data_IF_955759014634
#
_entry.id   IF_955759014634
#
_cell.length_a   1.000
_cell.length_b   1.000
_cell.length_c   1.000
_cell.angle_alpha   90.00
_cell.angle_beta   90.00
_cell.angle_gamma   90.00
#
_symmetry.space_group_name_H-M   'P 1'
#
loop_
_entity.id
_entity.type
_entity.pdbx_description
1 polymer ?
#
# COMPACT_ATOMS: atom_id res chain seq x y z
N UNK A 1 -16.27 -36.25 -57.47
CA UNK A 1 -15.11 -36.88 -56.44
C UNK A 1 -13.96 -36.57 -56.95
N UNK A 2 -12.92 -35.95 -56.71
CA UNK A 2 -11.59 -35.81 -57.14
C UNK A 2 -10.71 -36.68 -55.64
N UNK A 3 -9.53 -36.31 -56.24
CA UNK A 3 -8.17 -36.69 -55.10
C UNK A 3 -7.57 -38.27 -55.00
N UNK A 4 -7.73 -39.13 -55.72
CA UNK A 4 -6.37 -40.38 -55.40
C UNK A 4 -5.50 -40.50 -56.42
N UNK A 5 -5.63 -39.57 -57.61
CA UNK A 5 -4.56 -40.19 -58.11
C UNK A 5 -2.95 -40.07 -58.62
N UNK A 6 -2.91 -38.87 -57.80
CA UNK A 6 -1.64 -37.88 -58.27
C UNK A 6 -0.70 -37.99 -56.61
N UNK A 7 -0.42 -39.50 -57.18
CA UNK A 7 0.68 -40.17 -55.88
C UNK A 7 1.90 -40.16 -57.22
N UNK A 8 3.00 -39.37 -57.30
CA UNK A 8 4.16 -40.12 -57.75
C UNK A 8 5.25 -39.02 -58.63
N UNK A 9 6.07 -38.21 -57.31
CA UNK A 9 7.55 -37.85 -57.27
C UNK A 9 7.77 -36.98 -55.81
N UNK A 10 7.77 -38.27 -55.23
CA UNK A 10 8.61 -38.16 -54.32
C UNK A 10 10.19 -37.12 -54.29
N UNK A 11 10.22 -36.19 -54.26
CA UNK A 11 11.65 -35.53 -54.40
C UNK A 11 11.97 -35.99 -52.54
N UNK A 12 12.45 -36.82 -51.96
CA UNK A 12 13.24 -36.93 -50.77
C UNK A 12 14.04 -36.07 -50.32
N UNK A 13 14.06 -35.18 -49.53
CA UNK A 13 14.33 -33.71 -49.03
C UNK A 13 15.34 -34.38 -48.55
N UNK A 14 16.71 -34.74 -48.33
CA UNK A 14 17.54 -35.13 -47.29
C UNK A 14 17.01 -34.44 -45.95
N UNK A 15 16.77 -34.70 -44.95
CA UNK A 15 16.54 -34.12 -43.56
C UNK A 15 18.42 -33.19 -43.28
N UNK A 16 18.25 -32.02 -43.32
CA UNK A 16 19.31 -31.22 -42.77
C UNK A 16 19.81 -31.75 -41.77
N UNK A 17 21.21 -32.24 -41.05
CA UNK A 17 21.38 -32.33 -39.89
C UNK A 17 20.66 -31.31 -38.95
N UNK A 18 20.26 -31.84 -37.73
CA UNK A 18 19.66 -31.07 -36.42
C UNK A 18 21.69 -30.65 -35.83
N UNK A 19 21.52 -28.89 -35.55
CA UNK A 19 22.90 -28.37 -35.43
C UNK A 19 22.66 -28.85 -33.62
N UNK A 20 23.36 -29.51 -33.50
CA UNK A 20 24.04 -30.13 -32.23
C UNK A 20 24.27 -28.46 -31.37
N UNK A 21 24.02 -28.31 -29.65
CA UNK A 21 24.20 -27.45 -29.29
C UNK A 21 25.44 -28.14 -28.24
N UNK A 22 26.43 -27.73 -28.41
CA UNK A 22 27.88 -28.16 -27.16
C UNK A 22 28.02 -26.43 -26.31
N UNK A 23 27.28 -27.10 -25.36
CA UNK A 23 27.89 -25.78 -24.35
C UNK A 23 29.11 -26.24 -24.04
N UNK A 24 29.79 -25.11 -23.96
CA UNK A 24 31.22 -24.75 -23.31
C UNK A 24 31.55 -23.73 -22.77
N UNK A 25 31.95 -24.34 -21.51
CA UNK A 25 32.56 -23.21 -20.53
C UNK A 25 34.07 -22.95 -20.76
N UNK A 26 34.75 -21.72 -20.98
CA UNK A 26 35.77 -21.40 -21.05
C UNK A 26 36.59 -20.48 -19.90
N UNK A 27 37.38 -20.85 -19.56
CA UNK A 27 38.23 -20.18 -18.11
C UNK A 27 39.48 -19.73 -19.19
N UNK A 28 40.20 -18.51 -18.29
CA UNK A 28 41.39 -18.71 -18.88
C UNK A 28 42.76 -19.51 -19.08
N UNK A 29 42.56 -20.36 -18.55
CA UNK A 29 43.21 -21.59 -18.05
C UNK A 29 42.59 -23.23 -18.27
N UNK A 30 41.57 -23.25 -18.96
CA UNK A 30 40.85 -24.20 -19.40
C UNK A 30 39.68 -24.46 -19.74
N UNK A 31 39.02 -25.57 -20.77
CA UNK A 31 38.22 -25.53 -21.45
C UNK A 31 37.37 -26.83 -21.29
N UNK A 32 36.18 -26.88 -20.74
CA UNK A 32 35.81 -28.00 -20.44
C UNK A 32 33.99 -28.33 -21.38
N UNK A 33 33.93 -29.50 -21.98
CA UNK A 33 32.33 -29.76 -22.71
C UNK A 33 31.14 -30.35 -21.66
N UNK A 34 30.13 -29.75 -21.55
CA UNK A 34 28.95 -30.09 -20.70
C UNK A 34 28.02 -30.62 -21.82
N UNK A 35 28.42 -32.13 -21.65
CA UNK A 35 26.74 -32.79 -22.41
C UNK A 35 25.60 -33.31 -21.04
N UNK A 36 24.25 -32.86 -21.89
CA UNK A 36 23.33 -32.74 -21.26
C UNK A 36 22.73 -34.31 -21.19
N UNK A 37 21.74 -34.07 -19.80
CA UNK A 37 21.57 -35.72 -19.73
C UNK A 37 20.47 -36.08 -19.88
N UNK A 38 20.95 -37.72 -20.11
CA UNK A 38 19.92 -38.72 -21.02
C UNK A 38 18.93 -38.79 -20.56
N UNK A 39 17.28 -39.00 -21.66
CA UNK A 39 16.08 -39.37 -21.26
C UNK A 39 16.13 -40.41 -20.39
N UNK A 40 16.35 -41.33 -19.55
CA UNK A 40 15.69 -42.99 -18.32
C UNK A 40 14.05 -42.34 -18.06
N UNK A 41 14.04 -44.06 -18.54
CA UNK A 41 12.44 -44.33 -18.53
C UNK A 41 11.70 -44.22 -17.28
N UNK A 42 10.52 -44.38 -17.38
CA UNK A 42 9.66 -43.99 -16.24
C UNK A 42 9.51 -44.86 -15.26
N UNK A 43 10.31 -44.82 -13.96
CA UNK A 43 9.48 -46.00 -12.94
C UNK A 43 8.39 -45.02 -11.70
N UNK A 44 7.76 -46.37 -11.79
CA UNK A 44 6.44 -46.65 -10.96
C UNK A 44 5.77 -45.90 -9.88
N UNK A 45 4.32 -45.75 -9.67
CA UNK A 45 4.17 -44.33 -8.81
C UNK A 45 3.96 -44.90 -7.15
N UNK A 46 4.78 -44.23 -5.96
CA UNK A 46 3.97 -44.40 -4.96
C UNK A 46 2.88 -43.71 -4.39
N UNK A 47 1.82 -43.85 -3.54
CA UNK A 47 0.47 -43.57 -3.13
C UNK A 47 0.46 -41.95 -2.84
N UNK A 48 -0.26 -41.09 -2.86
CA UNK A 48 -1.61 -39.85 -2.75
C UNK A 48 -1.02 -39.74 -0.79
N UNK A 49 -0.76 -39.31 -0.18
CA UNK A 49 -0.93 -38.14 0.79
C UNK A 49 -0.91 -36.55 0.43
N UNK A 50 -2.17 -36.02 1.49
CA UNK A 50 -2.49 -34.46 1.37
C UNK A 50 -1.43 -33.09 1.45
N UNK A 51 -1.44 -32.63 0.48
CA UNK A 51 -0.68 -31.55 0.00
C UNK A 51 -0.23 -30.45 1.13
N UNK A 52 0.68 -30.22 1.28
CA UNK A 52 1.59 -29.44 2.26
C UNK A 52 1.58 -28.09 0.67
N UNK A 53 1.33 -26.91 1.54
CA UNK A 53 1.21 -25.17 1.35
C UNK A 53 2.59 -24.49 1.19
N UNK A 54 3.16 -24.18 -0.49
CA UNK A 54 3.61 -23.29 -0.30
C UNK A 54 3.64 -22.34 0.71
N UNK A 55 4.54 -22.32 1.63
CA UNK A 55 4.91 -21.12 2.49
C UNK A 55 6.10 -20.53 1.40
N UNK A 56 6.20 -19.46 1.37
CA UNK A 56 7.13 -18.07 0.99
C UNK A 56 8.02 -17.62 2.26
N UNK A 57 8.96 -18.12 2.67
CA UNK A 57 9.71 -17.57 3.98
C UNK A 57 10.81 -16.51 3.18
N UNK A 58 9.83 -15.62 4.15
CA UNK A 58 11.03 -14.46 4.00
C UNK A 58 11.91 -14.49 5.60
N UNK A 59 13.30 -14.51 5.60
CA UNK A 59 13.93 -14.55 6.56
C UNK A 59 13.83 -13.30 8.13
N UNK A 60 13.41 -13.95 8.59
CA UNK A 60 13.03 -13.30 9.96
C UNK A 60 13.50 -13.55 11.26
N UNK A 61 14.94 -13.88 11.59
CA UNK A 61 15.76 -14.06 12.36
C UNK A 61 15.03 -13.49 13.85
N UNK A 62 14.83 -14.39 14.60
CA UNK A 62 14.17 -14.38 16.07
C UNK A 62 15.20 -14.46 16.78
N UNK A 63 15.26 -13.65 17.83
CA UNK A 63 16.07 -13.52 19.41
C UNK A 63 14.82 -14.17 20.03
N UNK A 64 15.35 -15.18 20.93
CA UNK A 64 14.39 -15.86 21.80
C UNK A 64 15.15 -15.70 23.49
N UNK A 65 14.20 -14.70 24.38
CA UNK A 65 14.45 -15.97 25.45
C UNK A 65 13.09 -15.60 26.05
N UNK A 66 12.24 -16.62 26.30
CA UNK A 66 10.63 -16.61 27.38
C UNK A 66 10.91 -17.24 28.74
N UNK A 67 10.99 -16.17 29.71
CA UNK A 67 10.23 -16.55 30.75
C UNK A 67 10.25 -15.33 31.87
N UNK A 68 9.06 -15.08 32.38
CA UNK A 68 8.18 -14.55 33.37
C UNK A 68 7.53 -13.09 32.75
N UNK A 69 6.03 -13.49 32.67
CA UNK A 69 5.58 -12.52 33.10
C UNK A 69 3.82 -12.81 33.39
N UNK A 70 4.09 -14.28 33.92
CA UNK A 70 2.84 -15.25 34.67
C UNK A 70 2.46 -15.11 36.20
N UNK A 71 2.88 -13.97 36.81
CA UNK A 71 3.29 -13.87 38.41
C UNK A 71 2.85 -12.71 38.61
N UNK A 72 1.98 -11.67 38.34
CA UNK A 72 1.92 -10.63 38.88
C UNK A 72 0.18 -9.77 38.49
N UNK A 73 -0.98 -11.55 38.50
CA UNK A 73 -2.33 -11.28 37.99
C UNK A 73 -2.54 -11.70 39.69
N UNK A 74 -3.80 -10.63 40.24
CA UNK A 74 -4.25 -10.55 41.48
C UNK A 74 -3.79 -10.02 42.61
N UNK A 75 -4.20 -9.03 43.73
CA UNK A 75 -5.70 -8.59 43.35
C UNK A 75 -5.93 -7.30 43.82
N UNK A 76 -6.54 -6.57 43.07
CA UNK A 76 -7.70 -5.23 43.90
C UNK A 76 -8.59 -4.33 43.19
N UNK A 77 -9.89 -4.64 43.18
CA UNK A 77 -10.93 -3.83 42.71
C UNK A 77 -11.08 -2.87 43.95
N UNK A 78 -10.80 -1.65 43.36
CA UNK A 78 -11.15 -0.45 44.74
C UNK A 78 -11.40 0.83 43.85
N UNK A 79 -12.11 1.29 43.46
CA UNK A 79 -12.92 2.76 43.23
C UNK A 79 -12.13 3.66 43.31
N UNK A 80 -11.47 4.41 42.98
CA UNK A 80 -10.93 5.76 42.80
C UNK A 80 -10.72 6.85 41.12
N UNK A 81 -10.84 7.79 40.81
CA UNK A 81 -11.31 8.55 39.17
C UNK A 81 -9.75 8.61 39.07
N UNK A 82 -10.10 8.32 37.84
CA UNK A 82 -8.83 8.89 36.63
C UNK A 82 -9.39 10.03 35.83
N UNK A 83 -8.73 11.05 36.33
CA UNK A 83 -8.36 12.25 36.10
C UNK A 83 -7.57 12.23 35.33
N UNK A 84 -6.47 12.35 34.15
CA UNK A 84 -7.28 13.15 33.21
C UNK A 84 -7.45 12.83 32.04
N UNK A 85 -8.51 12.63 31.15
CA UNK A 85 -8.53 12.77 29.42
C UNK A 85 -7.74 14.42 29.04
N UNK A 86 -6.90 13.66 27.94
CA UNK A 86 -6.45 15.11 27.51
C UNK A 86 -7.46 15.87 26.80
N UNK A 87 -7.99 16.88 27.02
CA UNK A 87 -9.06 17.75 26.52
C UNK A 87 -9.76 17.46 25.52
N UNK A 88 -10.64 16.77 25.94
CA UNK A 88 -12.06 16.50 24.81
C UNK A 88 -13.08 17.70 25.30
N UNK A 89 -13.96 17.91 24.37
CA UNK A 89 -14.77 19.14 24.36
C UNK A 89 -16.21 18.65 24.99
N UNK A 90 -16.86 19.42 26.11
CA UNK A 90 -17.82 18.76 27.29
C UNK A 90 -19.33 18.92 25.79
N UNK A 91 -18.76 19.06 24.69
CA UNK A 91 -20.08 18.98 24.15
C UNK A 91 -19.66 18.27 22.68
N UNK A 92 -19.10 17.04 22.84
CA UNK A 92 -18.80 16.02 21.69
C UNK A 92 -19.86 15.03 22.02
N UNK A 93 -20.29 15.03 20.50
CA UNK A 93 -21.33 13.65 20.53
C UNK A 93 -21.03 12.19 21.01
N UNK A 94 -21.91 11.08 21.23
CA UNK A 94 -21.09 9.98 21.89
C UNK A 94 -21.24 9.12 20.63
N UNK A 95 -20.08 8.11 20.89
CA UNK A 95 -19.20 7.64 19.69
C UNK A 95 -20.08 6.46 19.15
N UNK A 96 -20.60 6.13 18.17
CA UNK A 96 -21.65 5.49 17.11
C UNK A 96 -20.78 3.83 17.63
N UNK A 97 -21.51 2.98 17.85
CA UNK A 97 -21.19 1.58 18.04
C UNK A 97 -20.27 1.20 17.07
N UNK A 98 -19.90 0.10 16.56
CA UNK A 98 -19.24 -0.45 15.42
C UNK A 98 -20.05 -1.31 14.78
N UNK A 99 -20.50 -0.84 13.91
CA UNK A 99 -21.81 -1.50 12.80
C UNK A 99 -21.62 -1.23 11.41
N UNK A 100 -21.31 -2.52 11.37
CA UNK A 100 -21.63 -2.57 9.76
C UNK A 100 -22.14 -1.94 8.59
N UNK A 101 -21.30 -0.82 7.95
CA UNK A 101 -21.61 -0.05 6.62
C UNK A 101 -23.16 0.46 6.45
N UNK A 102 -23.94 1.12 7.65
CA UNK A 102 -25.03 2.66 7.11
C UNK A 102 -23.96 3.74 7.19
N UNK A 103 -24.52 4.59 6.38
CA UNK A 103 -23.62 5.99 5.76
C UNK A 103 -24.50 6.83 6.83
N UNK A 104 -25.43 6.52 7.93
CA UNK A 104 -25.32 7.27 9.26
C UNK A 104 -24.26 7.80 10.15
N UNK A 105 -24.05 6.22 10.16
CA UNK A 105 -22.71 5.97 11.34
C UNK A 105 -21.01 6.52 10.77
N UNK A 106 -21.02 6.92 9.61
CA UNK A 106 -19.78 7.75 9.12
C UNK A 106 -20.37 8.86 8.83
N UNK A 107 -21.63 9.34 8.69
CA UNK A 107 -22.00 11.24 8.90
C UNK A 107 -21.71 11.71 10.84
N UNK A 108 -22.21 10.80 11.34
CA UNK A 108 -22.04 10.80 12.83
C UNK A 108 -20.50 10.62 13.48
N UNK A 109 -19.36 9.69 12.07
CA UNK A 109 -18.02 10.29 12.98
C UNK A 109 -17.74 11.11 12.21
N UNK A 110 -18.03 11.54 10.82
CA UNK A 110 -17.44 12.87 10.35
C UNK A 110 -18.01 14.13 11.44
N UNK A 111 -19.27 13.94 11.88
CA UNK A 111 -19.89 15.35 12.47
C UNK A 111 -18.94 15.38 14.00
N UNK A 112 -18.44 14.17 14.49
CA UNK A 112 -17.95 14.21 15.67
C UNK A 112 -16.33 14.66 15.55
N UNK A 113 -15.31 14.29 13.99
CA UNK A 113 -14.33 14.66 13.74
C UNK A 113 -14.24 16.18 13.90
N UNK A 114 -15.43 16.88 12.85
CA UNK A 114 -15.63 18.53 13.05
C UNK A 114 -15.50 19.56 14.25
N UNK A 115 -16.43 18.80 15.12
CA UNK A 115 -15.72 19.10 16.31
C UNK A 115 -15.14 19.25 17.25
N UNK A 116 -14.43 18.28 17.00
CA UNK A 116 -13.26 17.93 17.84
C UNK A 116 -11.89 18.84 16.88
N UNK A 117 -12.14 19.20 14.94
CA UNK A 117 -10.90 20.05 14.37
C UNK A 117 -11.14 21.34 15.04
N UNK A 118 -12.63 21.81 15.46
CA UNK A 118 -12.68 23.55 15.77
C UNK A 118 -12.45 23.41 17.46
N UNK A 119 -12.44 22.62 18.00
CA UNK A 119 -11.93 23.13 19.36
C UNK A 119 -10.79 23.13 19.49
N UNK A 120 -10.07 22.86 19.00
CA UNK A 120 -8.30 22.46 19.26
C UNK A 120 -7.74 23.37 18.65
N UNK A 121 -7.97 24.66 19.08
CA UNK A 121 -6.98 26.20 18.10
C UNK A 121 -5.86 25.89 17.93
N UNK A 122 -4.87 25.28 17.04
CA UNK A 122 -3.49 25.46 17.26
C UNK A 122 -3.27 27.28 17.29
N UNK A 123 -2.20 27.19 17.92
CA UNK A 123 -1.24 28.91 18.38
C UNK A 123 -1.36 29.16 17.26
N UNK A 124 -1.86 30.30 16.48
CA UNK A 124 -1.61 30.91 15.16
C UNK A 124 -0.26 31.62 16.16
N UNK A 125 0.68 30.83 15.27
CA UNK A 125 2.36 31.57 15.02
C UNK A 125 1.98 32.60 14.48
N UNK A 126 2.45 34.38 14.95
CA UNK A 126 2.45 35.33 14.18
C UNK A 126 3.31 35.20 13.62
N UNK A 127 3.31 35.22 12.24
CA UNK A 127 4.13 35.22 11.31
C UNK A 127 4.05 36.63 10.53
N UNK A 128 4.92 37.44 9.79
CA UNK A 128 5.44 38.59 9.39
C UNK A 128 4.61 38.50 8.07
N UNK A 129 3.11 39.28 7.67
CA UNK A 129 2.90 39.87 6.65
C UNK A 129 3.89 39.85 5.31
N UNK A 130 4.66 39.84 4.63
CA UNK A 130 5.92 40.50 3.78
C UNK A 130 5.42 39.62 2.32
N UNK A 131 4.37 39.24 1.60
CA UNK A 131 4.58 39.30 0.30
C UNK A 131 3.54 38.53 -0.41
N UNK A 132 3.00 39.54 -1.27
CA UNK A 132 1.81 38.80 -2.22
C UNK A 132 1.76 36.66 -2.29
N UNK A 133 0.51 36.29 -2.02
CA UNK A 133 0.59 34.90 -2.58
C UNK A 133 1.15 34.48 -3.34
N UNK A 134 2.08 33.62 -3.52
CA UNK A 134 3.18 32.94 -4.80
C UNK A 134 2.00 32.82 -5.79
N UNK A 135 2.14 33.14 -7.35
CA UNK A 135 1.46 32.52 -8.11
C UNK A 135 1.10 30.63 -7.96
N UNK A 136 0.09 30.29 -8.43
CA UNK A 136 0.25 29.16 -8.45
C UNK A 136 1.07 28.71 -9.32
N UNK A 137 1.13 28.95 -10.39
CA UNK A 137 2.32 27.92 -11.28
C UNK A 137 4.02 28.37 -10.80
N UNK A 138 4.34 29.51 -9.65
CA UNK A 138 5.58 29.03 -9.43
C UNK A 138 5.58 28.09 -8.35
N UNK A 139 4.53 27.97 -7.23
CA UNK A 139 4.52 27.10 -6.69
C UNK A 139 4.51 26.03 -7.10
N UNK A 140 4.63 25.47 -7.99
CA UNK A 140 3.88 24.30 -9.02
C UNK A 140 5.27 23.81 -9.35
N UNK A 141 6.20 24.76 -9.66
CA UNK A 141 7.39 24.96 -10.52
C UNK A 141 8.36 24.75 -9.13
N UNK A 142 8.09 25.09 -8.22
CA UNK A 142 9.10 24.59 -7.03
C UNK A 142 9.11 23.55 -6.69
N UNK A 143 8.06 23.15 -6.66
CA UNK A 143 7.40 21.39 -6.54
C UNK A 143 8.07 20.30 -7.31
N UNK A 144 7.93 20.57 -8.99
CA UNK A 144 8.78 19.93 -9.60
C UNK A 144 10.62 20.06 -9.45
N UNK A 145 11.09 20.99 -9.67
CA UNK A 145 12.11 21.22 -9.14
C UNK A 145 12.26 20.62 -7.68
N UNK A 146 11.86 20.56 -6.56
CA UNK A 146 12.05 19.87 -5.89
C UNK A 146 12.42 18.21 -6.01
N UNK A 147 11.12 17.74 -7.18
CA UNK A 147 10.74 16.51 -7.04
C UNK A 147 11.96 16.05 -8.02
N UNK A 148 12.64 16.84 -9.13
CA UNK A 148 14.11 16.46 -9.93
C UNK A 148 15.34 16.74 -8.89
N UNK A 149 15.29 17.50 -8.50
CA UNK A 149 16.41 16.88 -7.04
C UNK A 149 16.41 15.52 -6.06
N UNK A 150 15.50 15.22 -6.06
CA UNK A 150 14.97 14.01 -5.00
C UNK A 150 15.41 13.11 -6.16
N UNK A 151 15.11 12.90 -7.62
CA UNK A 151 15.83 12.11 -8.44
C UNK A 151 17.26 11.97 -8.85
N UNK A 152 17.56 12.72 -8.77
CA UNK A 152 19.35 13.33 -8.97
C UNK A 152 20.05 12.84 -7.48
N UNK A 153 19.34 12.59 -6.23
CA UNK A 153 20.04 12.48 -5.13
C UNK A 153 20.40 13.47 -4.24
N UNK A 154 19.93 14.82 -4.51
CA UNK A 154 20.26 16.32 -3.70
C UNK A 154 18.96 15.82 -2.75
N UNK A 155 19.01 14.87 -1.77
CA UNK A 155 17.58 14.70 -0.98
C UNK A 155 17.62 15.91 0.15
N UNK A 156 18.89 16.64 0.70
CA UNK A 156 18.78 17.75 1.50
C UNK A 156 18.36 18.90 0.70
N UNK A 157 18.39 18.72 -0.30
CA UNK A 157 17.74 20.36 -1.29
C UNK A 157 16.38 20.01 -1.42
N UNK A 158 16.18 18.80 -1.47
CA UNK A 158 14.65 18.73 -2.06
C UNK A 158 13.78 18.32 -0.84
N UNK A 159 14.19 17.84 0.15
CA UNK A 159 13.24 17.79 1.74
C UNK A 159 13.34 19.47 1.70
N UNK A 160 14.10 19.97 1.45
CA UNK A 160 13.95 21.49 2.30
C UNK A 160 12.44 22.30 1.55
N UNK A 161 12.97 21.97 -0.06
CA UNK A 161 11.65 22.77 -0.51
C UNK A 161 10.21 21.80 -0.42
N UNK A 162 10.77 20.79 0.16
CA UNK A 162 9.03 20.01 0.39
C UNK A 162 8.49 20.63 1.47
N UNK A 163 9.29 20.66 2.50
CA UNK A 163 9.43 20.95 3.77
C UNK A 163 8.77 22.84 3.38
N UNK A 164 8.79 23.86 3.01
CA UNK A 164 8.92 24.69 2.70
C UNK A 164 7.78 24.95 2.01
N UNK A 165 7.08 24.28 1.35
CA UNK A 165 5.93 24.60 0.45
C UNK A 165 4.74 23.43 1.43
N UNK A 166 5.30 22.33 2.22
CA UNK A 166 4.48 21.79 2.97
C UNK A 166 3.61 22.76 3.93
N UNK A 167 4.80 23.40 4.84
CA UNK A 167 4.30 24.29 5.62
C UNK A 167 3.04 25.46 4.93
N UNK A 168 3.61 26.00 4.11
CA UNK A 168 2.49 26.74 2.71
C UNK A 168 1.37 26.18 2.47
N UNK A 169 0.88 25.15 3.58
CA UNK A 169 -0.33 24.49 2.87
C UNK A 169 -0.64 23.38 1.74
N UNK A 170 0.60 23.02 0.50
CA UNK A 170 0.41 22.44 -0.36
C UNK A 170 0.53 20.83 -0.40
N UNK A 171 -0.49 20.23 -0.68
CA UNK A 171 -1.18 18.92 0.05
C UNK A 171 0.13 17.26 -0.39
N UNK A 172 0.72 18.06 -1.78
CA UNK A 172 1.42 16.94 -2.59
C UNK A 172 2.58 16.96 -1.53
N UNK A 173 2.83 18.63 -1.04
CA UNK A 173 4.16 18.54 -0.60
C UNK A 173 4.50 17.81 0.70
N UNK A 174 3.31 18.32 1.51
CA UNK A 174 2.89 17.51 2.83
C UNK A 174 2.88 16.00 2.75
N UNK A 175 2.61 15.39 1.87
CA UNK A 175 2.65 13.69 1.29
C UNK A 175 4.43 13.44 1.39
N UNK A 176 5.05 14.71 0.52
CA UNK A 176 6.45 14.09 -0.09
C UNK A 176 7.26 14.55 1.25
N UNK A 177 7.07 15.23 1.93
CA UNK A 177 7.86 15.49 3.04
C UNK A 177 7.30 14.75 4.18
N UNK A 178 6.19 14.50 4.11
CA UNK A 178 6.03 13.15 5.34
C UNK A 178 6.43 11.94 5.38
N UNK A 179 6.83 11.61 3.70
CA UNK A 179 7.66 10.69 3.64
C UNK A 179 9.33 10.80 3.78
N UNK A 180 9.81 11.98 2.84
CA UNK A 180 10.95 12.30 3.86
C UNK A 180 11.08 11.89 4.94
N UNK A 181 10.47 12.23 6.10
CA UNK A 181 10.33 12.79 7.49
C UNK A 181 10.50 10.70 8.17
N UNK A 182 9.56 10.06 7.39
CA UNK A 182 9.42 8.44 7.50
C UNK A 182 10.50 8.07 7.26
N UNK A 183 11.51 8.22 6.05
CA UNK A 183 12.45 7.47 5.58
C UNK A 183 14.09 7.92 5.92
N UNK A 184 13.71 9.62 6.25
CA UNK A 184 15.34 9.91 6.23
C UNK A 184 16.37 10.31 4.92
N UNK A 185 15.05 10.66 4.03
CA UNK A 185 15.50 11.65 2.88
C UNK A 185 15.94 13.06 3.37
N UNK A 186 16.97 13.15 3.46
CA UNK A 186 18.57 14.07 3.68
C UNK A 186 17.62 15.45 5.10
N UNK A 187 17.24 14.29 5.91
CA UNK A 187 16.41 14.50 7.56
C UNK A 187 16.98 13.35 8.12
N UNK A 188 17.11 13.91 9.40
CA UNK A 188 17.00 12.92 10.45
C UNK A 188 15.56 11.97 10.41
N UNK A 189 15.40 10.80 10.63
CA UNK A 189 14.16 9.98 10.95
C UNK A 189 13.50 10.14 11.95
N UNK A 190 12.57 10.61 11.43
CA UNK A 190 11.24 11.27 12.66
C UNK A 190 9.65 10.48 12.21
N UNK A 191 9.39 9.62 12.06
CA UNK A 191 7.91 9.18 12.30
C UNK A 191 6.76 9.68 12.90
N UNK A 192 6.82 10.51 13.87
CA UNK A 192 6.23 11.29 14.70
C UNK A 192 5.66 12.52 13.68
N UNK A 193 6.36 12.94 13.33
CA UNK A 193 6.32 14.30 12.36
C UNK A 193 5.83 13.70 11.18
N UNK A 194 6.50 12.79 10.29
CA UNK A 194 5.57 11.91 9.50
C UNK A 194 4.19 12.03 9.56
N UNK A 195 3.60 11.17 10.24
CA UNK A 195 2.15 10.81 10.65
C UNK A 195 1.31 12.44 10.60
N UNK A 196 2.28 13.25 11.14
CA UNK A 196 1.72 14.61 11.33
C UNK A 196 1.45 15.57 9.93
N UNK A 197 2.10 15.24 9.27
CA UNK A 197 1.81 16.03 7.86
C UNK A 197 1.25 15.24 6.48
N UNK A 198 1.18 14.19 7.17
CA UNK A 198 0.85 13.03 6.60
C UNK A 198 -0.85 13.41 6.61
N UNK A 199 -1.40 13.14 7.67
CA UNK A 199 -2.72 13.25 8.24
C UNK A 199 -3.32 15.04 7.58
N UNK A 200 -2.48 15.59 7.89
CA UNK A 200 -2.29 17.31 7.24
C UNK A 200 -2.49 17.21 5.61
N UNK A 201 -2.37 16.49 5.00
CA UNK A 201 -1.88 16.36 3.41
C UNK A 201 -3.62 15.65 3.43
N UNK A 202 -4.34 14.59 4.12
CA UNK A 202 -5.47 13.44 3.93
C UNK A 202 -6.08 15.13 3.71
N UNK A 203 -6.25 15.79 5.03
CA UNK A 203 -7.06 16.94 5.69
C UNK A 203 -7.25 18.11 4.63
N UNK A 204 -6.56 18.26 3.86
CA UNK A 204 -6.64 19.45 3.42
C UNK A 204 -6.71 19.09 1.59
N UNK A 205 -6.22 17.85 1.24
CA UNK A 205 -6.80 16.95 -0.12
C UNK A 205 -8.51 17.08 -0.27
N UNK A 206 -8.97 16.89 1.06
CA UNK A 206 -10.33 16.16 1.64
C UNK A 206 -10.87 17.90 1.30
N UNK A 207 -10.43 18.37 1.49
CA UNK A 207 -11.13 19.96 1.34
C UNK A 207 -11.45 20.31 0.11
N UNK A 208 -9.65 20.24 -0.76
CA UNK A 208 -9.73 20.56 -1.78
C UNK A 208 -10.35 19.94 -3.19
N UNK A 209 -10.39 18.26 -3.02
CA UNK A 209 -12.00 17.48 -3.39
C UNK A 209 -13.22 18.16 -3.32
N UNK A 210 -13.39 18.56 -2.23
CA UNK A 210 -14.86 18.95 -2.05
C UNK A 210 -15.40 20.11 -2.87
N UNK A 211 -14.26 20.84 -3.11
CA UNK A 211 -14.28 22.42 -3.37
C UNK A 211 -13.86 22.20 -5.28
N UNK A 212 -13.17 20.75 -5.87
CA UNK A 212 -12.74 20.00 -6.98
C UNK A 212 -13.28 19.02 -7.40
N UNK A 213 -14.46 18.82 -7.05
CA UNK A 213 -15.75 17.82 -7.42
C UNK A 213 -15.58 17.95 -9.14
N UNK A 214 -15.07 19.10 -9.83
CA UNK A 214 -15.30 19.36 -11.34
C UNK A 214 -14.24 18.62 -11.93
N UNK A 215 -12.69 18.86 -11.47
CA UNK A 215 -11.58 18.99 -12.04
C UNK A 215 -10.20 17.60 -11.74
N UNK A 216 -10.84 16.71 -10.87
CA UNK A 216 -10.26 15.37 -11.44
C UNK A 216 -8.70 14.82 -10.33
N UNK A 217 -8.29 16.47 -10.78
CA UNK A 217 -6.43 16.54 -10.01
C UNK A 217 -6.57 15.90 -8.58
N UNK A 218 -6.78 16.77 -7.47
CA UNK A 218 -6.64 16.74 -6.20
C UNK A 218 -7.03 15.11 -5.62
N UNK A 219 -7.07 14.06 -6.48
CA UNK A 219 -7.86 12.85 -6.28
C UNK A 219 -6.26 11.95 -5.71
N UNK A 220 -5.38 12.24 -6.96
CA UNK A 220 -3.84 11.80 -6.72
C UNK A 220 -3.59 11.59 -5.09
N UNK A 221 -3.13 12.78 -4.49
CA UNK A 221 -2.06 13.11 -3.43
C UNK A 221 -3.55 12.94 -2.24
N UNK A 222 -4.60 12.87 -2.26
CA UNK A 222 -5.44 12.92 -0.91
C UNK A 222 -5.58 11.28 -1.03
N UNK A 223 -5.81 10.15 -1.87
CA UNK A 223 -5.20 8.69 -2.14
C UNK A 223 -4.12 8.35 -1.64
N UNK A 224 -2.71 9.07 -2.05
CA UNK A 224 -1.44 8.67 -1.41
C UNK A 224 -1.49 9.09 0.11
N UNK A 225 -2.04 10.01 0.69
CA UNK A 225 -1.64 10.02 2.20
C UNK A 225 -2.96 9.22 2.63
N UNK A 226 -3.55 9.10 2.00
CA UNK A 226 -4.67 7.99 2.96
C UNK A 226 -4.08 6.37 3.02
N UNK A 227 -3.49 6.32 2.04
CA UNK A 227 -2.91 4.90 1.78
C UNK A 227 -1.40 4.74 2.40
N UNK A 228 -0.69 5.92 2.71
CA UNK A 228 0.64 5.67 3.76
C UNK A 228 -0.07 5.99 4.85
N UNK A 229 -0.99 6.53 5.36
CA UNK A 229 -1.44 6.39 6.76
C UNK A 229 -1.97 4.95 6.93
N UNK A 230 -2.77 4.82 6.03
CA UNK A 230 -2.85 2.70 6.49
C UNK A 230 -1.58 1.90 6.24
N UNK A 231 -0.33 2.10 5.63
CA UNK A 231 0.63 2.07 5.75
C UNK A 231 1.79 2.48 7.58
N UNK A 232 1.41 3.06 7.82
CA UNK A 232 1.69 3.91 9.24
C UNK A 232 0.87 2.97 10.45
N UNK A 233 -0.46 3.02 10.15
CA UNK A 233 -0.90 1.57 11.45
C UNK A 233 -0.74 0.25 10.93
N UNK A 234 -0.22 -0.01 9.76
CA UNK A 234 0.13 -1.56 9.54
C UNK A 234 1.35 -1.92 9.96
N UNK A 235 2.24 -1.02 10.17
CA UNK A 235 3.51 -0.81 10.64
C UNK A 235 4.52 -0.18 11.76
N UNK A 236 3.31 0.53 12.51
CA UNK A 236 3.63 1.23 13.76
C UNK A 236 4.50 2.32 13.55
N UNK A 237 5.09 3.12 12.23
CA UNK A 237 5.66 3.93 12.19
C UNK A 237 4.88 5.46 12.85
N UNK A 238 5.61 6.25 13.69
CA UNK A 238 5.20 7.22 14.46
C UNK A 238 3.78 7.15 15.32
N UNK A 239 2.87 5.73 15.15
CA UNK A 239 1.70 5.37 15.68
C UNK A 239 1.50 4.23 16.08
N UNK A 240 0.65 3.48 17.02
CA UNK A 240 0.52 2.38 17.61
C UNK A 240 -0.29 1.57 16.25
N UNK A 241 0.05 0.02 16.16
CA UNK A 241 0.01 -0.30 15.24
C UNK A 241 -2.03 -0.76 15.77
N UNK A 242 -2.37 -0.60 14.40
CA UNK A 242 -3.35 -0.91 14.25
C UNK A 242 -4.00 -1.60 13.13
N UNK A 243 -4.46 -3.15 12.80
CA UNK A 243 -4.38 -3.66 12.07
C UNK A 243 -6.09 -3.26 11.45
N UNK A 244 -6.90 -3.08 12.28
CA UNK A 244 -8.25 -2.58 12.08
C UNK A 244 -8.58 -1.52 11.01
N UNK A 245 -7.52 -0.08 11.67
CA UNK A 245 -7.70 0.80 11.42
C UNK A 245 -7.19 0.84 9.76
N UNK A 246 -5.69 -0.01 9.70
CA UNK A 246 -4.83 0.01 8.74
C UNK A 246 -5.75 -0.59 7.92
N UNK A 247 -6.58 -1.44 7.23
CA UNK A 247 -7.50 -2.13 6.47
C UNK A 247 -8.24 -0.94 6.08
N UNK A 248 -9.21 -0.16 6.93
CA UNK A 248 -10.25 0.78 6.89
C UNK A 248 -9.28 1.62 6.12
N UNK A 249 -8.16 2.39 6.24
CA UNK A 249 -7.21 3.46 5.01
C UNK A 249 -7.42 2.87 3.81
N UNK A 250 -7.12 1.40 3.95
CA UNK A 250 -6.56 0.95 2.64
C UNK A 250 -7.92 1.12 1.83
N UNK A 251 -8.88 -0.04 2.46
CA UNK A 251 -10.74 0.32 1.75
C UNK A 251 -11.25 1.69 1.54
N UNK A 252 -10.39 3.01 2.41
CA UNK A 252 -10.68 4.07 1.76
C UNK A 252 -10.43 4.30 0.32
N UNK A 253 -9.01 4.36 0.48
CA UNK A 253 -8.31 4.98 -1.09
C UNK A 253 -8.92 4.09 -1.94
N UNK A 254 -8.95 2.80 -1.60
CA UNK A 254 -9.63 1.92 -2.26
C UNK A 254 -10.54 2.40 -3.41
N UNK A 255 -11.76 2.66 -2.49
CA UNK A 255 -12.55 3.19 -3.41
C UNK A 255 -13.07 5.15 -4.18
N UNK A 256 -11.31 5.28 -3.77
CA UNK A 256 -11.35 6.46 -4.06
C UNK A 256 -10.39 6.03 -5.63
N UNK A 257 -10.21 4.87 -5.72
CA UNK A 257 -9.89 4.22 -7.10
C UNK A 257 -8.48 3.86 -7.37
N UNK A 258 -7.93 4.15 -6.42
CA UNK A 258 -6.15 3.49 -6.09
C UNK A 258 -6.10 2.05 -6.19
N UNK A 259 -5.51 1.39 -7.38
CA UNK A 259 -5.05 0.03 -7.83
C UNK A 259 -3.99 -0.79 -6.84
N UNK A 260 -3.72 -0.10 -6.48
CA UNK A 260 -2.58 -0.49 -5.14
C UNK A 260 -3.63 -0.60 -3.96
N UNK A 261 -3.85 -0.06 -3.50
CA UNK A 261 -4.82 -0.11 -2.07
C UNK A 261 -5.60 -0.81 -2.26
N UNK A 262 -7.11 -0.87 -3.55
CA UNK A 262 -7.58 -2.29 -3.85
C UNK A 262 -6.58 -3.42 -3.68
N UNK A 263 -5.21 -3.63 -4.13
CA UNK A 263 -4.80 -4.61 -3.85
C UNK A 263 -4.39 -5.07 -2.14
N UNK A 264 -3.82 -4.38 -1.03
CA UNK A 264 -3.75 -4.20 -0.21
C UNK A 264 -4.96 -4.52 0.42
N UNK A 265 -6.09 -3.90 0.06
CA UNK A 265 -7.57 -3.88 0.66
C UNK A 265 -7.80 -5.58 0.70
N UNK A 266 -8.12 -6.11 -0.69
CA UNK A 266 -7.73 -7.81 -1.15
C UNK A 266 -7.31 -8.49 -0.05
N UNK A 267 -6.06 -7.96 0.10
CA UNK A 267 -5.22 -8.53 0.45
C UNK A 267 -5.56 -8.99 2.43
N UNK A 268 -5.80 -7.83 2.73
CA UNK A 268 -6.22 -7.85 4.06
C UNK A 268 -7.40 -8.31 4.41
N UNK A 269 -8.75 -8.72 3.44
CA UNK A 269 -9.35 -9.52 3.19
C UNK A 269 -9.83 -11.30 3.28
N UNK A 270 -8.43 -11.21 2.62
CA UNK A 270 -7.72 -12.96 2.54
C UNK A 270 -7.22 -13.32 3.26
N UNK A 271 -6.30 -12.57 4.13
CA UNK A 271 -5.56 -13.11 5.24
C UNK A 271 -6.09 -12.90 6.71
N UNK A 272 -7.22 -11.99 6.48
CA UNK A 272 -8.23 -11.64 8.10
C UNK A 272 -7.11 -10.74 8.60
N UNK A 273 -6.64 -9.92 8.05
CA UNK A 273 -5.89 -8.80 8.43
C UNK A 273 -6.90 -7.65 8.76
N UNK A 274 -6.92 -6.95 9.98
CA UNK A 274 -8.13 -6.09 10.69
C UNK A 274 -9.58 -6.53 10.98
N UNK A 275 -9.65 -7.77 10.55
CA UNK A 275 -10.67 -8.24 10.99
C UNK A 275 -10.95 -9.87 10.01
N UNK A 276 -12.17 -9.87 9.71
CA UNK A 276 -12.38 -11.04 9.87
C UNK A 276 -12.14 -11.65 7.90
N UNK A 277 -11.74 -12.68 7.78
CA UNK A 277 -11.50 -13.33 5.88
C UNK A 277 -12.56 -13.14 5.34
N UNK A 278 -12.34 -12.80 4.29
CA UNK A 278 -13.88 -12.61 3.07
C UNK A 278 -13.30 -12.36 1.96
N UNK A 279 -13.55 -13.67 0.92
CA UNK A 279 -13.33 -13.96 -0.25
C UNK A 279 -13.83 -13.07 -1.22
N UNK A 280 -15.21 -13.07 -0.84
CA UNK A 280 -16.02 -12.43 -1.86
C UNK A 280 -15.42 -10.53 -2.00
N UNK A 281 -15.35 -10.50 -0.83
CA UNK A 281 -14.78 -8.98 -0.48
C UNK A 281 -13.66 -8.59 -1.07
N UNK A 282 -12.72 -9.72 -0.92
CA UNK A 282 -11.52 -9.48 -1.60
C UNK A 282 -11.38 -9.80 -3.67
N UNK A 283 -12.41 -10.44 -4.05
CA UNK A 283 -12.45 -10.52 -5.49
C UNK A 283 -13.11 -9.06 -5.71
N UNK A 284 -14.00 -8.73 -5.18
CA UNK A 284 -14.50 -7.55 -5.56
C UNK A 284 -13.50 -6.68 -5.80
N UNK A 285 -12.58 -5.81 -5.05
CA UNK A 285 -11.41 -5.17 -4.77
C UNK A 285 -10.47 -5.71 -6.19
N UNK A 286 -9.74 -6.74 -6.09
CA UNK A 286 -9.51 -7.47 -7.34
C UNK A 286 -9.80 -6.70 -8.55
N UNK A 287 -11.19 -7.39 -9.05
CA UNK A 287 -11.77 -7.01 -10.06
C UNK A 287 -11.80 -5.16 -10.27
N UNK A 288 -11.80 -4.74 -9.37
CA UNK A 288 -12.07 -3.04 -9.28
C UNK A 288 -10.53 -2.62 -9.83
N UNK A 289 -9.30 -3.02 -9.63
CA UNK A 289 -8.00 -3.77 -9.28
C UNK A 289 -7.39 -3.76 -11.31
N UNK A 290 -8.32 -4.61 -11.47
CA UNK A 290 -8.65 -4.91 -13.00
C UNK A 290 -8.92 -4.31 -13.85
N UNK A 291 -9.76 -3.73 -13.53
CA UNK A 291 -10.79 -2.79 -14.27
C UNK A 291 -9.98 -1.51 -14.77
N UNK A 292 -9.45 -0.77 -13.28
CA UNK A 292 -8.39 0.19 -13.60
C UNK A 292 -7.31 0.36 -14.09
N UNK A 293 -6.76 -0.74 -13.83
CA UNK A 293 -5.39 -1.07 -14.87
C UNK A 293 -5.47 -1.30 -16.13
N UNK A 294 -6.65 -2.35 -16.40
CA UNK A 294 -6.98 -2.32 -18.19
C UNK A 294 -6.67 -3.40 -18.18
N UNK A 295 -6.04 -4.51 -17.84
CA UNK A 295 -5.43 -5.93 -17.33
C UNK A 295 -5.58 -7.06 -16.22
N UNK A 296 -5.61 -7.87 -16.15
CA UNK A 296 -5.73 -8.72 -15.10
C UNK A 296 -4.62 -9.32 -14.74
N UNK A 297 -4.78 -9.24 -13.29
CA UNK A 297 -3.52 -9.46 -12.03
C UNK A 297 -3.09 -11.25 -12.80
N UNK A 298 -1.73 -11.49 -12.54
CA UNK A 298 -1.64 -12.54 -12.62
C UNK A 298 -1.50 -13.35 -11.63
N UNK A 299 -2.11 -14.39 -11.68
CA UNK A 299 -2.44 -15.74 -10.08
C UNK A 299 -3.83 -14.98 -9.72
N UNK A 300 -4.71 -14.29 -10.46
CA UNK A 300 -6.02 -13.59 -9.85
C UNK A 300 -7.05 -14.23 -10.20
N UNK A 301 -6.81 -15.49 -11.30
CA UNK A 301 -8.23 -16.15 -11.91
C UNK A 301 -8.98 -16.88 -11.37
N UNK A 302 -8.99 -17.09 -9.95
CA UNK A 302 -9.70 -17.82 -9.26
C UNK A 302 -10.73 -16.70 -8.57
N UNK A 303 -10.66 -15.13 -8.94
CA UNK A 303 -11.82 -14.18 -8.81
C UNK A 303 -13.11 -14.04 -9.88
N UNK A 304 -12.77 -14.31 -10.83
CA UNK A 304 -13.46 -14.76 -11.91
C UNK A 304 -14.53 -16.31 -11.59
N UNK A 305 -14.35 -16.92 -10.76
CA UNK A 305 -15.22 -18.49 -10.76
C UNK A 305 -16.66 -18.07 -9.76
N UNK A 306 -17.69 -18.42 -10.49
CA UNK A 306 -19.05 -18.10 -10.40
C UNK A 306 -19.41 -17.98 -8.75
N UNK A 307 -18.52 -18.82 -8.04
CA UNK A 307 -18.75 -18.30 -6.89
C UNK A 307 -18.40 -17.22 -6.14
N UNK A 308 -17.87 -16.21 -6.74
CA UNK A 308 -17.06 -14.94 -6.34
C UNK A 308 -17.41 -13.75 -6.98
N UNK A 309 -18.09 -14.30 -8.41
CA UNK A 309 -18.48 -13.32 -9.65
C UNK A 309 -19.66 -13.27 -9.16
N UNK A 310 -20.66 -11.80 -8.80
CA UNK A 310 -21.91 -11.95 -8.92
C UNK A 310 -22.73 -12.01 -9.65
#
# INVERSE_FOLDING_TARGET
MALKDLIRKKETVQPKPKPELTILRTTTDLQEVIEPPSPEKPAAPPKKTRGLRLRRSWHQERDKDPKRLKEKLSFHRETRPRSSSAILPRDLPDAPAPALGNGKAEAEWEERATVLAQTNPVPKAAVPRTTAPPQADEVEATLQEGIRLHEEGELNKATAIFHQLADSNHALAQVLYGLALRHGWGTPVDTDGAIRYLSLAASNSAMIEKDALTKGGAKGELVLAIFELGNCFRHGWGIQKDPAAARHYYETAANLGDPDAMEEAAWCYLDGFGGRKDKFAAARFLREAEKVRGRPAVGNSWIWKNKYNP
#
